data_IF_129292756848
#
_entry.id   IF_129292756848
#
_cell.length_a   1.000
_cell.length_b   1.000
_cell.length_c   1.000
_cell.angle_alpha   90.00
_cell.angle_beta   90.00
_cell.angle_gamma   90.00
#
_symmetry.space_group_name_H-M   'P 1'
#
loop_
_entity.id
_entity.type
_entity.pdbx_description
1 polymer ?
#
# COMPACT_ATOMS: atom_id res chain seq x y z
N UNK A 1 -30.91 -24.14 -31.36
CA UNK A 1 -31.98 -23.75 -31.17
C UNK A 1 -32.82 -24.51 -29.63
N UNK A 2 -32.21 -24.26 -28.35
CA UNK A 2 -32.60 -25.22 -27.24
C UNK A 2 -33.27 -24.04 -25.83
N UNK A 3 -34.41 -23.52 -26.56
CA UNK A 3 -35.22 -23.08 -25.14
C UNK A 3 -35.86 -23.71 -24.57
N UNK A 4 -36.24 -23.36 -22.67
CA UNK A 4 -36.87 -24.48 -21.57
C UNK A 4 -36.23 -24.97 -20.96
N UNK A 5 -35.66 -24.62 -20.14
CA UNK A 5 -36.23 -25.55 -18.67
C UNK A 5 -36.78 -24.36 -17.71
N UNK A 6 -37.74 -24.69 -17.43
CA UNK A 6 -38.50 -23.76 -16.00
C UNK A 6 -38.83 -24.54 -14.94
N UNK A 7 -38.23 -24.71 -14.18
CA UNK A 7 -39.12 -25.10 -12.75
C UNK A 7 -38.31 -23.79 -11.68
N UNK A 8 -39.10 -22.99 -10.48
CA UNK A 8 -40.54 -23.48 -10.06
C UNK A 8 -39.95 -23.04 -8.62
N UNK A 9 -39.65 -21.83 -8.57
CA UNK A 9 -38.93 -21.59 -6.24
C UNK A 9 -40.53 -21.28 -6.06
N UNK A 10 -41.09 -22.23 -5.40
CA UNK A 10 -42.20 -22.49 -4.60
C UNK A 10 -41.56 -22.31 -2.92
N UNK A 11 -42.17 -21.38 -2.39
CA UNK A 11 -42.85 -20.63 -1.07
C UNK A 11 -42.33 -22.12 0.35
N UNK A 12 -41.34 -21.57 1.14
CA UNK A 12 -41.19 -21.45 2.20
C UNK A 12 -40.86 -22.81 3.08
N UNK A 13 -40.24 -23.06 4.35
CA UNK A 13 -39.60 -23.69 5.09
C UNK A 13 -38.39 -23.97 4.45
N UNK A 14 -36.90 -23.70 5.27
CA UNK A 14 -35.60 -23.90 5.38
C UNK A 14 -34.77 -23.82 4.20
N UNK A 15 -33.56 -23.06 4.40
CA UNK A 15 -32.31 -22.88 3.00
C UNK A 15 -33.19 -21.49 2.34
N UNK A 16 -33.19 -20.40 2.86
CA UNK A 16 -33.47 -19.34 1.68
C UNK A 16 -31.73 -19.15 1.01
N UNK A 17 -31.59 -19.61 -0.39
CA UNK A 17 -29.94 -19.74 -0.82
C UNK A 17 -30.73 -18.15 -1.18
N UNK A 18 -29.14 -17.37 -0.71
CA UNK A 18 -28.72 -15.92 -0.96
C UNK A 18 -28.89 -16.06 -2.67
N UNK A 19 -29.15 -15.40 -3.12
CA UNK A 19 -29.37 -15.09 -4.54
C UNK A 19 -28.03 -13.82 -4.26
N UNK A 20 -26.95 -14.06 -4.33
CA UNK A 20 -25.43 -12.96 -4.01
C UNK A 20 -26.10 -11.85 -5.73
N UNK A 21 -26.31 -10.96 -5.52
CA UNK A 21 -26.46 -10.21 -6.96
C UNK A 21 -24.98 -9.50 -6.61
N UNK A 22 -23.86 -9.56 -7.44
CA UNK A 22 -22.69 -9.12 -7.75
C UNK A 22 -22.74 -7.51 -7.80
N UNK A 23 -22.37 -6.88 -6.69
CA UNK A 23 -22.09 -5.32 -6.83
C UNK A 23 -20.78 -5.30 -7.92
N UNK A 24 -20.77 -5.93 -8.85
CA UNK A 24 -19.79 -5.71 -9.76
C UNK A 24 -19.40 -4.41 -10.73
N UNK A 25 -19.79 -3.17 -10.32
CA UNK A 25 -20.34 -2.50 -11.40
C UNK A 25 -18.63 -1.60 -11.74
N UNK A 26 -17.83 -1.63 -10.53
CA UNK A 26 -16.87 -1.15 -10.93
C UNK A 26 -15.23 -2.56 -10.66
N UNK A 27 -15.62 -3.26 -10.59
CA UNK A 27 -14.66 -4.17 -11.30
C UNK A 27 -13.69 -4.30 -12.78
N UNK A 28 -12.51 -4.61 -12.56
CA UNK A 28 -11.94 -4.45 -14.06
C UNK A 28 -12.66 -6.11 -14.55
N UNK A 29 -12.08 -6.31 -15.74
CA UNK A 29 -12.36 -8.09 -16.48
C UNK A 29 -11.62 -8.99 -15.94
N UNK A 30 -12.58 -9.68 -15.33
CA UNK A 30 -12.32 -11.38 -14.16
C UNK A 30 -10.53 -11.60 -15.00
N UNK A 31 -10.89 -11.56 -16.62
CA UNK A 31 -9.45 -12.17 -17.28
C UNK A 31 -8.35 -11.20 -17.05
N UNK A 32 -8.38 -9.46 -16.75
CA UNK A 32 -7.43 -8.99 -17.37
C UNK A 32 -6.55 -8.99 -15.81
N UNK A 33 -7.30 -9.27 -14.91
CA UNK A 33 -6.86 -9.55 -13.53
C UNK A 33 -6.42 -11.02 -12.86
N UNK A 34 -6.78 -11.99 -13.63
CA UNK A 34 -5.99 -13.10 -13.21
C UNK A 34 -4.81 -13.78 -13.04
N UNK A 35 -4.26 -14.19 -12.01
CA UNK A 35 -5.38 -14.53 -11.05
C UNK A 35 -5.98 -13.97 -9.64
N UNK A 36 -5.56 -12.48 -10.04
CA UNK A 36 -6.47 -11.86 -8.68
C UNK A 36 -7.91 -11.84 -9.01
N UNK A 37 -8.74 -11.41 -7.35
CA UNK A 37 -10.32 -11.63 -7.32
C UNK A 37 -10.37 -9.86 -7.58
N UNK A 38 -11.25 -9.53 -7.78
CA UNK A 38 -12.34 -8.27 -7.63
C UNK A 38 -13.89 -8.47 -7.15
N UNK A 39 -13.67 -7.29 -6.04
CA UNK A 39 -14.96 -7.66 -5.08
C UNK A 39 -15.60 -5.77 -4.86
N UNK A 40 -16.62 -5.69 -4.02
CA UNK A 40 -16.93 -4.39 -3.41
C UNK A 40 -15.95 -3.23 -2.68
N UNK A 41 -14.20 -4.37 -2.00
CA UNK A 41 -13.77 -3.61 -1.17
C UNK A 41 -12.55 -3.27 -1.73
N UNK A 42 -12.45 -4.58 -3.19
CA UNK A 42 -11.05 -3.91 -4.43
C UNK A 42 -10.84 -5.01 -4.85
N UNK A 43 -9.49 -4.79 -5.07
CA UNK A 43 -8.38 -6.52 -5.75
C UNK A 43 -8.00 -6.83 -5.02
N UNK A 44 -8.26 -8.54 -4.78
CA UNK A 44 -7.16 -9.05 -4.10
C UNK A 44 -6.38 -10.20 -5.08
N UNK A 45 -4.98 -10.27 -4.86
CA UNK A 45 -4.06 -11.04 -5.27
C UNK A 45 -3.16 -11.86 -4.21
N UNK A 46 -3.06 -13.37 -4.11
CA UNK A 46 -3.02 -14.20 -3.39
C UNK A 46 -2.02 -15.32 -3.56
N UNK A 47 -1.01 -15.87 -3.37
CA UNK A 47 -0.15 -17.11 -3.56
C UNK A 47 0.03 -17.25 -5.02
N UNK A 48 -0.18 -16.11 -6.19
CA UNK A 48 -0.58 -16.49 -7.40
C UNK A 48 0.03 -15.47 -8.36
N UNK A 49 0.94 -14.40 -8.18
CA UNK A 49 0.90 -13.88 -8.59
C UNK A 49 2.31 -14.08 -8.89
N UNK A 50 3.28 -13.94 -9.95
CA UNK A 50 5.08 -13.97 -10.21
C UNK A 50 4.89 -12.73 -10.67
N UNK A 51 6.27 -11.97 -10.66
CA UNK A 51 6.79 -10.89 -11.42
C UNK A 51 6.34 -10.75 -12.88
N UNK A 52 6.48 -11.31 -13.66
CA UNK A 52 6.05 -11.70 -15.16
C UNK A 52 4.53 -11.61 -15.52
N UNK A 53 3.37 -12.04 -14.31
CA UNK A 53 2.14 -11.62 -14.24
C UNK A 53 2.23 -10.06 -13.47
N UNK A 54 2.65 -9.70 -12.62
CA UNK A 54 2.02 -8.18 -12.13
C UNK A 54 2.08 -6.99 -13.19
N UNK A 55 3.21 -7.34 -14.20
CA UNK A 55 3.17 -6.14 -15.30
C UNK A 55 2.40 -6.25 -16.39
N UNK A 56 1.76 -7.28 -16.16
CA UNK A 56 0.54 -7.87 -16.89
C UNK A 56 -0.91 -7.71 -16.53
N UNK A 57 -0.79 -8.04 -15.29
CA UNK A 57 -2.52 -8.00 -14.64
C UNK A 57 -3.23 -7.03 -14.16
N UNK A 58 -2.21 -5.72 -14.23
CA UNK A 58 -3.00 -3.85 -14.07
C UNK A 58 -3.07 -3.48 -15.52
N UNK A 59 -3.01 -3.87 -16.71
CA UNK A 59 -2.80 -2.75 -17.38
C UNK A 59 -4.39 -3.21 -18.58
N UNK A 60 -5.11 -2.69 -17.24
CA UNK A 60 -6.15 -1.85 -18.00
C UNK A 60 -6.62 -1.42 -18.90
N UNK A 61 -7.17 -1.56 -20.00
CA UNK A 61 -7.78 -0.44 -20.87
C UNK A 61 -9.12 0.57 -20.51
N UNK A 62 -8.27 1.63 -20.44
CA UNK A 62 -9.03 2.92 -19.92
C UNK A 62 -10.26 2.68 -19.72
N UNK A 63 -10.22 2.49 -18.36
CA UNK A 63 -11.08 2.60 -17.04
C UNK A 63 -10.21 3.37 -16.15
N UNK A 64 -10.82 4.96 -15.91
CA UNK A 64 -10.34 5.39 -14.87
C UNK A 64 -11.54 5.21 -13.40
N UNK A 65 -11.57 3.90 -13.38
CA UNK A 65 -12.25 3.31 -11.95
C UNK A 65 -11.37 3.08 -10.81
N UNK A 66 -11.97 4.23 -9.65
CA UNK A 66 -11.28 4.28 -8.48
C UNK A 66 -11.27 3.27 -7.66
N UNK A 67 -10.39 2.67 -7.25
CA UNK A 67 -10.95 0.94 -6.48
C UNK A 67 -10.45 1.35 -4.95
N UNK A 68 -11.24 1.12 -3.73
CA UNK A 68 -11.08 1.52 -2.54
C UNK A 68 -9.54 0.70 -2.13
N UNK A 69 -9.30 -0.30 -2.76
CA UNK A 69 -7.89 -1.09 -2.04
C UNK A 69 -7.74 -2.13 -2.94
N UNK A 70 -6.20 -2.64 -2.84
CA UNK A 70 -5.89 -3.61 -3.39
C UNK A 70 -4.75 -4.04 -2.35
N UNK A 71 -4.57 -5.70 -2.60
CA UNK A 71 -4.44 -6.53 -1.50
C UNK A 71 -3.62 -7.28 -2.57
N UNK A 72 -1.85 -7.46 -2.16
CA UNK A 72 -1.02 -8.23 -3.09
C UNK A 72 -0.11 -9.07 -1.69
N UNK A 73 -0.67 -9.80 -1.63
CA UNK A 73 -0.44 -10.62 -0.29
C UNK A 73 0.50 -12.36 -0.28
N UNK A 74 1.33 -12.51 0.28
CA UNK A 74 2.18 -13.50 -0.07
C UNK A 74 2.20 -14.19 -1.68
N UNK A 75 3.26 -13.10 -2.14
CA UNK A 75 3.43 -13.68 -3.89
C UNK A 75 4.95 -13.18 -3.37
N UNK A 76 5.44 -13.60 -4.62
CA UNK A 76 7.20 -13.70 -4.93
C UNK A 76 7.59 -12.81 -5.73
N UNK A 77 6.99 -11.06 -5.69
CA UNK A 77 7.25 -9.71 -6.41
C UNK A 77 8.89 -9.23 -5.60
N UNK A 78 9.22 -9.21 -6.68
CA UNK A 78 10.78 -8.69 -6.09
C UNK A 78 10.81 -6.96 -6.42
N UNK A 79 10.03 -6.29 -7.26
CA UNK A 79 10.40 -4.99 -7.35
C UNK A 79 9.19 -4.28 -7.63
N UNK A 80 8.59 -3.18 -7.15
CA UNK A 80 7.61 -2.48 -8.27
C UNK A 80 8.34 -1.38 -8.95
N UNK A 81 7.95 -1.65 -9.92
CA UNK A 81 8.43 -0.80 -11.31
C UNK A 81 7.68 0.60 -11.20
N UNK A 82 8.19 1.26 -12.05
CA UNK A 82 7.74 2.67 -12.55
C UNK A 82 6.52 2.40 -13.58
N UNK A 83 4.91 2.98 -13.02
CA UNK A 83 3.89 2.54 -13.82
C UNK A 83 3.64 0.79 -13.18
N UNK A 84 3.73 0.23 -12.75
CA UNK A 84 2.93 -1.05 -12.67
C UNK A 84 1.70 -1.16 -12.02
N UNK A 85 0.84 -0.42 -11.35
CA UNK A 85 -0.35 -0.24 -11.17
C UNK A 85 -1.22 0.62 -12.55
N UNK A 86 -0.56 0.46 -13.59
CA UNK A 86 -0.81 1.35 -14.80
C UNK A 86 -2.60 1.46 -15.48
N UNK A 87 -3.22 3.24 -15.40
CA UNK A 87 -4.68 3.09 -15.07
C UNK A 87 -5.35 2.81 -14.20
N UNK A 88 -4.98 2.10 -12.76
CA UNK A 88 -5.94 1.83 -11.86
C UNK A 88 -5.16 3.17 -10.61
N UNK A 89 -6.71 3.22 -10.37
CA UNK A 89 -6.66 4.68 -9.23
C UNK A 89 -7.04 3.58 -7.87
N UNK A 90 -6.22 3.79 -7.23
CA UNK A 90 -6.26 3.13 -5.60
C UNK A 90 -6.01 4.08 -4.88
N UNK A 91 -7.15 3.76 -3.30
CA UNK A 91 -7.06 4.57 -2.09
C UNK A 91 -6.07 4.15 -1.19
N UNK A 92 -6.06 2.67 -1.51
CA UNK A 92 -5.38 1.87 -0.42
C UNK A 92 -4.56 0.87 -0.91
N UNK A 93 -3.24 0.84 -0.71
CA UNK A 93 -2.06 -0.49 -1.20
C UNK A 93 -1.91 -1.17 -0.23
N UNK A 94 -2.16 -2.70 -0.31
CA UNK A 94 -1.60 -3.15 0.59
C UNK A 94 -0.72 -4.41 -0.01
N UNK A 95 0.13 -4.13 0.30
CA UNK A 95 1.41 -4.93 -0.82
C UNK A 95 2.64 -6.14 0.38
N UNK A 96 1.75 -6.49 0.92
CA UNK A 96 2.73 -7.32 2.47
C UNK A 96 2.77 -8.54 2.11
N UNK A 97 3.79 -9.10 3.09
CA UNK A 97 4.46 -10.35 2.78
C UNK A 97 4.73 -10.71 1.08
N UNK A 98 5.82 -10.11 0.54
CA UNK A 98 6.30 -10.53 -0.35
C UNK A 98 7.91 -10.32 -0.39
N UNK A 99 8.75 -10.17 -1.55
CA UNK A 99 9.85 -10.07 -1.46
C UNK A 99 10.55 -8.86 -2.11
N UNK A 100 9.69 -7.84 -2.08
CA UNK A 100 10.01 -6.77 -2.51
C UNK A 100 11.36 -6.02 -1.76
N UNK A 101 12.64 -5.80 -2.83
CA UNK A 101 13.64 -4.97 -2.64
C UNK A 101 13.72 -3.63 -2.78
N UNK A 102 13.40 -3.21 -4.28
CA UNK A 102 13.23 -1.68 -4.64
C UNK A 102 11.70 -1.35 -4.68
N UNK A 103 11.25 -0.22 -4.64
CA UNK A 103 10.20 0.72 -5.23
C UNK A 103 10.68 1.86 -5.91
N UNK A 104 10.95 1.69 -7.60
CA UNK A 104 11.04 2.70 -8.31
C UNK A 104 9.82 3.84 -7.96
N UNK A 105 10.96 4.94 -8.63
CA UNK A 105 9.86 6.32 -8.80
C UNK A 105 8.46 6.04 -9.95
N UNK A 106 7.66 6.40 -9.42
CA UNK A 106 6.66 6.54 -10.31
C UNK A 106 5.75 5.01 -10.27
N UNK A 107 5.83 4.37 -9.21
CA UNK A 107 5.38 2.78 -8.95
C UNK A 107 3.71 3.47 -8.71
N UNK A 108 3.37 4.66 -8.10
CA UNK A 108 1.95 4.70 -7.45
C UNK A 108 1.10 5.86 -8.45
N UNK A 109 1.65 6.10 -9.63
CA UNK A 109 1.94 7.35 -10.22
C UNK A 109 0.37 7.92 -10.52
N UNK A 110 -0.06 7.13 -11.08
CA UNK A 110 -2.10 7.04 -11.46
C UNK A 110 -2.84 7.54 -9.75
N UNK A 111 -2.09 7.09 -8.68
CA UNK A 111 -2.62 7.01 -7.33
C UNK A 111 -2.59 8.17 -6.61
N UNK A 112 -1.41 9.12 -7.45
CA UNK A 112 -0.97 10.02 -6.45
C UNK A 112 -1.82 10.96 -5.78
N UNK A 113 -2.79 11.20 -6.58
CA UNK A 113 -3.95 12.15 -6.20
C UNK A 113 -5.40 11.67 -5.20
N UNK A 114 -5.36 10.26 -5.28
CA UNK A 114 -6.39 9.92 -4.54
C UNK A 114 -5.65 8.62 -3.08
N UNK A 115 -4.49 8.45 -2.89
CA UNK A 115 -3.84 7.56 -2.12
C UNK A 115 -4.09 7.93 -0.50
N UNK A 116 -4.59 7.18 0.02
CA UNK A 116 -4.70 7.68 1.13
C UNK A 116 -3.30 6.42 2.35
N UNK A 117 -3.22 5.38 2.35
CA UNK A 117 -2.92 4.62 2.75
C UNK A 117 -1.75 3.65 1.58
N UNK A 118 -0.60 3.43 2.14
CA UNK A 118 0.49 2.54 1.71
C UNK A 118 1.45 1.55 2.36
N UNK A 119 0.71 0.13 2.62
CA UNK A 119 1.60 -0.56 3.37
C UNK A 119 2.16 -1.87 2.57
N UNK A 120 3.47 -1.46 2.54
CA UNK A 120 4.40 -2.40 1.92
C UNK A 120 5.10 -3.29 3.46
N UNK A 121 4.41 -3.78 4.56
CA UNK A 121 4.56 -4.38 5.80
C UNK A 121 5.71 -5.81 5.31
N UNK A 122 6.28 -6.54 5.84
CA UNK A 122 7.10 -7.63 5.52
C UNK A 122 7.64 -7.80 4.33
N UNK A 123 8.82 -7.28 3.44
CA UNK A 123 8.95 -6.95 2.40
C UNK A 123 10.47 -7.46 2.54
N UNK A 124 11.43 -6.73 1.87
CA UNK A 124 12.87 -6.92 2.10
C UNK A 124 13.56 -5.47 1.36
N UNK A 125 12.65 -4.40 1.60
CA UNK A 125 12.82 -3.02 0.84
C UNK A 125 14.23 -2.67 1.35
N UNK A 126 15.25 -2.21 0.48
CA UNK A 126 16.24 -1.53 0.69
C UNK A 126 16.26 0.46 0.27
N UNK A 127 15.37 0.54 -0.65
CA UNK A 127 15.39 1.33 -1.02
C UNK A 127 13.75 2.22 -1.63
N UNK A 128 13.02 3.31 -1.05
CA UNK A 128 11.71 3.64 -1.40
C UNK A 128 12.14 5.17 -1.35
N UNK A 129 11.36 5.70 -2.66
CA UNK A 129 11.37 6.78 -3.56
C UNK A 129 10.50 8.13 -2.25
N UNK A 130 11.58 8.35 -1.40
CA UNK A 130 10.35 9.06 -0.40
C UNK A 130 10.62 10.34 -0.93
N UNK A 131 11.13 11.02 -2.26
CA UNK A 131 10.81 12.28 -2.64
C UNK A 131 9.52 12.42 -3.46
N UNK A 132 8.71 10.91 -3.76
CA UNK A 132 7.29 11.04 -4.44
C UNK A 132 6.57 11.13 -3.15
N UNK A 133 6.47 10.98 -1.88
CA UNK A 133 5.65 11.58 -0.83
C UNK A 133 4.90 12.87 -0.99
N UNK A 134 6.25 13.73 -1.47
CA UNK A 134 5.26 14.81 -1.97
C UNK A 134 4.54 15.48 -2.86
N UNK A 135 4.02 14.35 -3.69
CA UNK A 135 3.26 14.15 -4.42
C UNK A 135 1.89 13.49 -4.71
N UNK A 136 1.97 12.77 -2.91
CA UNK A 136 0.63 12.07 -2.76
C UNK A 136 -0.30 12.73 -1.18
N UNK A 137 -1.06 14.02 -1.50
CA UNK A 137 -1.48 14.97 -1.28
C UNK A 137 -2.36 14.06 -0.25
N UNK A 138 -2.77 12.99 -0.52
CA UNK A 138 -4.11 12.68 0.41
C UNK A 138 -3.39 11.26 1.30
N UNK A 139 -2.21 11.33 1.31
CA UNK A 139 -1.73 10.20 1.90
C UNK A 139 -1.28 10.10 3.71
N UNK A 140 -2.08 9.82 4.27
CA UNK A 140 -2.62 9.70 5.63
C UNK A 140 -1.57 8.80 5.76
N UNK A 141 -1.49 7.52 5.99
CA UNK A 141 -0.84 6.53 6.50
C UNK A 141 0.37 5.89 5.73
N UNK A 142 1.81 5.45 6.28
CA UNK A 142 2.95 4.90 5.67
C UNK A 142 2.72 3.90 6.99
N UNK A 143 3.27 2.15 6.01
CA UNK A 143 4.22 1.23 6.84
C UNK A 143 4.90 0.74 5.97
N UNK A 144 5.86 1.17 6.73
CA UNK A 144 7.37 0.21 5.95
C UNK A 144 7.82 -0.61 7.44
N UNK A 145 7.50 -1.35 7.84
CA UNK A 145 7.45 -2.05 8.90
C UNK A 145 8.36 -3.48 8.67
N UNK A 146 9.15 -4.05 8.96
CA UNK A 146 9.40 -5.18 8.93
C UNK A 146 10.40 -5.23 6.99
N UNK A 147 10.73 -4.30 6.94
CA UNK A 147 12.13 -4.15 5.92
C UNK A 147 13.41 -4.17 6.38
N UNK A 148 14.12 -3.60 5.16
CA UNK A 148 15.84 -3.76 5.39
C UNK A 148 15.92 -2.47 4.84
N UNK A 149 15.41 -0.79 5.48
CA UNK A 149 15.97 0.49 5.42
C UNK A 149 16.81 0.58 6.13
N UNK A 150 18.15 1.17 5.81
CA UNK A 150 19.16 1.70 6.60
C UNK A 150 19.09 3.36 6.93
N UNK A 151 18.75 3.67 5.79
CA UNK A 151 18.49 5.78 6.33
C UNK A 151 17.53 6.10 5.98
N UNK A 152 16.77 7.34 6.49
CA UNK A 152 16.05 7.87 6.34
C UNK A 152 16.52 9.46 5.65
N UNK A 153 16.52 9.50 4.47
CA UNK A 153 17.43 10.87 3.94
C UNK A 153 16.53 12.31 4.90
N UNK A 154 17.27 12.93 4.59
CA UNK A 154 16.61 14.50 5.00
C UNK A 154 15.55 15.09 3.98
N UNK A 155 14.28 15.20 4.62
CA UNK A 155 12.90 15.81 3.67
C UNK A 155 12.02 14.96 3.15
N UNK A 156 12.48 13.60 3.77
CA UNK A 156 11.70 12.38 3.21
C UNK A 156 10.35 12.57 2.93
N UNK A 157 9.47 13.35 4.17
CA UNK A 157 8.58 13.75 4.91
C UNK A 157 8.19 15.28 4.63
N UNK A 158 8.89 15.74 4.01
CA UNK A 158 8.40 17.00 3.98
C UNK A 158 7.45 17.95 3.41
N UNK A 159 6.76 17.30 2.45
CA UNK A 159 6.16 17.36 1.42
C UNK A 159 4.71 16.83 1.45
N UNK A 160 4.27 15.77 2.37
CA UNK A 160 3.37 14.54 2.34
C UNK A 160 2.72 15.33 3.91
N UNK A 161 2.04 16.55 3.38
CA UNK A 161 1.18 17.36 4.68
C UNK A 161 -0.12 16.70 5.35
N UNK A 162 -0.59 15.31 4.99
CA UNK A 162 -1.50 14.71 5.51
C UNK A 162 -1.00 13.56 5.86
N UNK A 163 0.19 13.33 6.11
CA UNK A 163 0.89 11.94 6.74
C UNK A 163 0.75 12.49 8.28
N UNK A 164 -0.52 11.17 8.97
CA UNK A 164 -0.38 11.27 10.34
C UNK A 164 0.23 9.85 10.96
N UNK A 165 0.43 9.15 10.02
CA UNK A 165 1.26 7.84 11.34
C UNK A 165 2.13 7.10 10.34
N UNK A 166 3.39 7.31 10.37
CA UNK A 166 4.52 6.65 10.03
C UNK A 166 4.90 5.24 10.70
N UNK A 167 4.97 3.90 9.43
CA UNK A 167 5.39 2.62 10.92
C UNK A 167 7.01 2.39 10.37
N UNK A 168 8.16 2.78 10.95
CA UNK A 168 9.21 2.47 10.58
C UNK A 168 9.94 1.19 11.14
N UNK A 169 9.15 0.65 12.21
CA UNK A 169 10.15 -0.25 13.27
C UNK A 169 10.32 -1.58 12.12
N UNK A 170 11.18 -2.37 12.68
CA UNK A 170 11.33 -3.70 12.78
C UNK A 170 12.38 -3.59 11.34
N UNK A 171 12.89 -2.43 11.13
CA UNK A 171 14.03 -2.31 10.07
C UNK A 171 15.28 -2.22 10.59
N UNK A 172 16.30 -1.71 9.47
CA UNK A 172 17.48 -1.47 9.60
C UNK A 172 18.57 -0.22 9.92
N UNK A 173 17.21 0.93 10.14
CA UNK A 173 17.86 2.18 9.78
C UNK A 173 18.76 2.77 11.34
N UNK A 174 19.92 2.82 10.74
CA UNK A 174 20.92 3.22 11.76
C UNK A 174 21.44 4.77 11.81
N UNK A 175 20.79 5.73 10.67
CA UNK A 175 20.98 7.06 10.36
C UNK A 175 19.07 7.61 10.13
N UNK A 176 19.12 8.42 10.47
CA UNK A 176 18.24 9.57 10.14
C UNK A 176 18.77 11.23 9.83
N UNK A 177 18.74 10.84 8.85
CA UNK A 177 19.45 12.36 8.69
C UNK A 177 18.78 13.93 9.17
N UNK A 178 19.30 14.87 9.14
CA UNK A 178 19.06 16.05 9.52
C UNK A 178 17.67 16.45 8.90
N UNK A 179 17.07 17.40 9.30
CA UNK A 179 15.13 17.56 9.20
C UNK A 179 14.67 16.30 8.16
N UNK A 180 15.06 14.76 8.22
CA UNK A 180 13.99 13.75 7.75
C UNK A 180 12.70 13.39 8.13
N UNK A 181 11.99 14.55 8.95
CA UNK A 181 11.12 14.34 9.95
C UNK A 181 10.31 15.94 9.39
N UNK A 182 11.02 17.01 8.85
CA UNK A 182 10.63 18.61 8.92
C UNK A 182 9.70 18.71 7.99
N UNK A 183 9.09 19.53 8.85
CA UNK A 183 7.74 20.07 8.32
C UNK A 183 6.00 19.12 8.25
N UNK A 184 6.52 18.06 8.82
CA UNK A 184 5.28 17.59 9.31
C UNK A 184 4.36 17.69 10.24
N UNK A 185 3.27 18.61 9.51
CA UNK A 185 2.64 18.95 11.01
C UNK A 185 0.87 18.55 11.68
N UNK A 186 1.01 17.51 10.59
CA UNK A 186 -0.03 16.63 11.23
C UNK A 186 0.58 15.37 11.56
N UNK A 187 1.43 14.88 11.65
CA UNK A 187 2.32 13.70 12.52
C UNK A 187 1.52 13.44 13.48
N UNK A 188 0.88 11.98 13.98
CA UNK A 188 0.67 12.65 15.48
C UNK A 188 1.50 10.77 16.10
N UNK A 189 1.31 10.27 14.70
CA UNK A 189 2.74 8.87 15.39
C UNK A 189 3.67 8.22 14.38
N UNK A 190 4.25 7.83 15.03
CA UNK A 190 6.03 7.93 14.41
C UNK A 190 6.10 6.60 15.26
N UNK A 191 6.32 5.26 14.39
CA UNK A 191 6.99 4.08 14.93
C UNK A 191 8.45 3.71 14.50
N UNK A 192 9.77 3.63 15.29
CA UNK A 192 10.64 3.26 14.95
C UNK A 192 11.42 2.00 16.05
N UNK A 193 10.46 1.34 16.59
CA UNK A 193 11.17 0.09 17.61
C UNK A 193 11.87 -0.55 16.64
N UNK A 194 12.78 -1.19 17.24
CA UNK A 194 13.50 -2.44 16.59
C UNK A 194 14.25 -2.02 15.41
N UNK A 195 15.04 -0.79 15.42
CA UNK A 195 16.25 -0.35 14.66
C UNK A 195 17.54 -0.33 15.17
N UNK A 196 18.58 -0.11 14.31
CA UNK A 196 19.81 0.21 14.67
C UNK A 196 19.99 1.58 14.96
N UNK A 197 18.96 2.07 15.34
CA UNK A 197 19.95 3.71 15.72
C UNK A 197 20.62 3.65 17.02
N UNK A 198 21.89 4.94 16.74
CA UNK A 198 22.87 4.56 17.75
C UNK A 198 23.08 6.55 18.51
N UNK A 199 21.79 7.57 17.74
CA UNK A 199 21.25 8.74 18.27
C UNK A 199 20.09 8.88 17.84
N UNK A 200 18.72 9.70 18.45
CA UNK A 200 17.93 10.06 18.20
C UNK A 200 18.34 11.48 18.09
N UNK A 201 18.38 11.76 16.28
CA UNK A 201 19.12 13.21 16.16
C UNK A 201 17.70 14.36 16.13
N UNK A 202 18.01 15.33 17.48
CA UNK A 202 17.05 16.33 17.84
C UNK A 202 16.77 17.37 16.49
N UNK A 203 17.67 17.09 15.49
CA UNK A 203 17.29 18.00 14.52
C UNK A 203 16.73 17.00 13.06
N UNK A 204 16.65 15.56 13.47
CA UNK A 204 15.74 14.95 12.82
C UNK A 204 13.99 15.37 12.35
N UNK A 205 13.44 16.31 13.88
CA UNK A 205 12.43 15.51 13.97
C UNK A 205 11.97 17.75 14.00
N UNK A 206 12.65 18.58 14.11
CA UNK A 206 12.10 19.87 14.20
C UNK A 206 12.03 20.51 15.17
N UNK A 207 11.27 21.59 15.25
CA UNK A 207 10.72 22.28 16.49
C UNK A 207 9.03 21.76 16.95
N UNK A 208 8.81 20.95 16.00
CA UNK A 208 7.26 20.53 16.46
C UNK A 208 7.40 19.28 17.51
N UNK A 209 7.00 19.99 18.65
CA UNK A 209 6.91 18.70 19.62
C UNK A 209 5.68 18.08 20.05
N UNK A 210 4.60 17.85 19.04
CA UNK A 210 3.07 17.09 19.41
C UNK A 210 2.80 15.90 18.81
N UNK A 211 3.92 14.88 18.30
CA UNK A 211 3.68 13.91 18.20
C UNK A 211 4.27 12.48 19.11
N UNK A 212 3.82 11.73 19.39
CA UNK A 212 3.69 10.56 20.13
C UNK A 212 4.85 9.60 19.55
N UNK A 213 6.15 9.74 20.04
CA UNK A 213 7.01 8.95 18.92
C UNK A 213 6.91 7.23 19.84
N UNK A 214 6.78 6.12 19.46
CA UNK A 214 7.05 5.22 20.38
C UNK A 214 7.96 4.55 19.92
N UNK A 215 8.93 4.11 21.37
CA UNK A 215 9.89 3.75 20.59
C UNK A 215 10.95 2.52 22.07
N UNK A 216 9.99 1.20 21.69
CA UNK A 216 10.15 -0.06 22.51
C UNK A 216 11.62 -0.78 22.73
N UNK A 217 12.45 -0.29 21.45
CA UNK A 217 13.81 -1.29 21.50
C UNK A 217 14.59 -0.79 20.51
N UNK A 218 15.47 0.64 20.42
CA UNK A 218 16.58 0.72 19.79
C UNK A 218 17.87 0.14 20.43
N UNK A 219 18.88 0.37 20.30
CA UNK A 219 20.36 -0.08 21.30
C UNK A 219 20.70 1.41 22.11
N UNK A 220 20.06 2.03 22.92
CA UNK A 220 20.18 3.13 23.52
C UNK A 220 20.12 3.02 24.56
#
# INVERSE_FOLDING_TARGET
MFNNFLLICSLCLVFVSVHCEPDSADCPDPKSIEPCHCDREGISCFNSLDEQKLSQVFKVPNGYNAYRSVWITQNSIYNLTRNIFNGLRIQSFFIEENEIETVEEGAFTDSYEIVKQISLHRNKIKSFPFNELGLMEQLEKLTLSHNKLTTIPANSFSLATKLSAIDLSDNEIETLEPGAFFGMRNLQLILLGNNKLTQLPALSFGSNLLFTVRKISNPF
#
